data_IF_106341644571
#
_entry.id   IF_106341644571
#
_cell.length_a   1.000
_cell.length_b   1.000
_cell.length_c   1.000
_cell.angle_alpha   90.00
_cell.angle_beta   90.00
_cell.angle_gamma   90.00
#
_symmetry.space_group_name_H-M   'P 1'
#
loop_
_entity.id
_entity.type
_entity.pdbx_description
1 polymer ?
#
# COMPACT_ATOMS: atom_id res chain seq x y z
N UNK A 1 18.64 -10.05 -15.76
CA UNK A 1 17.55 -9.17 -15.58
C UNK A 1 17.48 -8.07 -14.47
N UNK A 2 17.27 -6.91 -15.24
CA UNK A 2 17.36 -5.65 -14.54
C UNK A 2 16.02 -4.55 -14.06
N UNK A 3 15.65 -4.93 -13.35
CA UNK A 3 14.01 -4.16 -13.28
C UNK A 3 13.76 -2.83 -12.60
N UNK A 4 14.62 -1.89 -13.25
CA UNK A 4 14.36 -0.54 -12.39
C UNK A 4 12.83 0.18 -11.99
N UNK A 5 12.58 0.13 -10.89
CA UNK A 5 11.51 0.56 -10.59
C UNK A 5 11.51 1.75 -9.41
N UNK A 6 12.74 2.44 -9.03
CA UNK A 6 12.75 3.86 -7.74
C UNK A 6 14.13 4.44 -8.72
N UNK A 7 13.51 5.45 -9.24
CA UNK A 7 14.25 6.80 -9.52
C UNK A 7 13.02 7.90 -10.01
N UNK A 8 13.00 8.90 -9.66
CA UNK A 8 12.06 9.86 -10.56
C UNK A 8 11.29 10.71 -9.84
N UNK A 9 11.80 11.49 -8.62
CA UNK A 9 10.94 12.64 -8.42
C UNK A 9 11.85 14.07 -7.87
N UNK A 10 12.31 14.45 -8.56
CA UNK A 10 13.38 15.72 -8.36
C UNK A 10 13.50 16.62 -9.33
N UNK A 11 13.14 17.73 -10.26
CA UNK A 11 13.00 18.78 -9.90
C UNK A 11 12.03 19.92 -10.46
N UNK A 12 11.05 20.86 -9.82
CA UNK A 12 10.98 21.82 -10.96
C UNK A 12 11.06 23.35 -9.83
N UNK A 13 12.25 23.81 -9.08
CA UNK A 13 10.93 25.11 -8.65
C UNK A 13 11.48 26.19 -9.88
N UNK A 14 10.52 27.03 -10.01
CA UNK A 14 10.40 28.09 -10.70
C UNK A 14 9.81 29.41 -10.16
N UNK A 15 10.34 30.32 -9.76
CA UNK A 15 9.48 31.73 -9.82
C UNK A 15 8.32 32.01 -10.00
N UNK A 16 7.54 32.15 -8.79
CA UNK A 16 5.96 33.44 -9.04
C UNK A 16 6.05 33.92 -8.05
N UNK A 17 6.13 35.93 -8.62
CA UNK A 17 5.84 36.73 -7.66
C UNK A 17 4.73 37.52 -8.13
N UNK A 18 3.70 37.88 -7.48
CA UNK A 18 2.34 38.23 -8.04
C UNK A 18 1.18 37.94 -7.30
N UNK A 19 0.70 39.07 -6.54
CA UNK A 19 -0.25 39.52 -5.57
C UNK A 19 -1.72 39.18 -6.39
N UNK A 20 -2.82 38.78 -5.93
CA UNK A 20 -3.83 39.08 -5.40
C UNK A 20 -4.75 38.14 -4.71
N UNK A 21 -5.52 38.45 -3.79
CA UNK A 21 -7.06 38.38 -3.05
C UNK A 21 -8.01 37.42 -3.87
N UNK A 22 -8.47 36.35 -3.14
CA UNK A 22 -9.77 35.97 -3.08
C UNK A 22 -9.79 34.30 -1.70
N UNK A 23 -10.14 35.51 -0.64
CA UNK A 23 -11.23 34.58 0.44
C UNK A 23 -12.52 34.07 0.10
N UNK A 24 -12.26 32.73 -0.82
CA UNK A 24 -14.03 32.14 -0.26
C UNK A 24 -13.24 30.91 -1.14
N UNK A 25 -12.37 29.73 -0.43
CA UNK A 25 -11.83 28.62 -0.89
C UNK A 25 -11.80 27.24 0.14
N UNK A 26 -12.24 27.73 1.45
CA UNK A 26 -11.84 26.51 2.45
C UNK A 26 -12.82 25.73 2.01
N UNK A 27 -14.23 25.52 2.20
CA UNK A 27 -15.39 24.18 2.68
C UNK A 27 -14.70 23.02 1.69
N UNK A 28 -14.41 23.33 0.44
CA UNK A 28 -15.41 21.83 -1.02
C UNK A 28 -13.66 21.69 -0.74
N UNK A 29 -12.17 21.98 -0.72
CA UNK A 29 -10.79 21.55 -0.72
C UNK A 29 -10.95 20.32 0.65
N UNK A 30 -11.92 21.06 1.94
CA UNK A 30 -11.59 20.10 3.08
C UNK A 30 -12.13 18.60 2.80
N UNK A 31 -13.54 19.22 2.51
CA UNK A 31 -14.30 17.93 2.14
C UNK A 31 -13.83 16.69 1.05
N UNK A 32 -13.15 17.21 0.05
CA UNK A 32 -12.60 16.18 -1.08
C UNK A 32 -10.86 15.50 -0.32
N UNK A 33 -10.64 15.90 0.27
CA UNK A 33 -9.62 15.27 1.55
C UNK A 33 -9.83 14.44 1.66
N UNK A 34 -11.07 14.36 2.87
CA UNK A 34 -12.02 13.53 3.50
C UNK A 34 -12.44 12.14 2.49
N UNK A 35 -13.28 12.54 1.43
CA UNK A 35 -13.58 11.80 0.16
C UNK A 35 -12.70 11.42 0.05
N UNK A 36 -11.24 11.00 -0.34
CA UNK A 36 -9.78 10.85 -0.95
C UNK A 36 -9.65 9.71 -0.23
N UNK A 37 -9.73 10.37 1.23
CA UNK A 37 -9.06 9.33 2.31
C UNK A 37 -10.32 8.12 2.74
N UNK A 38 -11.52 8.54 2.56
CA UNK A 38 -12.35 6.99 2.48
C UNK A 38 -12.35 6.02 1.38
N UNK A 39 -12.12 6.98 0.31
CA UNK A 39 -11.78 5.80 -0.81
C UNK A 39 -10.70 5.17 -1.01
N UNK A 40 -10.22 5.74 -0.63
CA UNK A 40 -8.12 5.25 -0.27
C UNK A 40 -8.76 4.17 0.53
N UNK A 41 -9.29 4.49 2.06
CA UNK A 41 -9.27 3.39 2.83
C UNK A 41 -10.03 2.24 2.27
N UNK A 42 -11.06 2.05 2.27
CA UNK A 42 -12.25 1.49 0.86
C UNK A 42 -11.21 0.67 0.19
N UNK A 43 -10.48 1.22 -0.66
CA UNK A 43 -9.35 0.38 -1.28
C UNK A 43 -8.36 -0.62 -1.22
N UNK A 44 -7.85 0.20 0.23
CA UNK A 44 -7.05 -0.68 1.15
C UNK A 44 -7.47 -1.73 2.07
N UNK A 45 -8.61 -1.29 2.37
CA UNK A 45 -9.97 -2.73 2.90
C UNK A 45 -9.76 -3.84 2.30
N UNK A 46 -10.15 -3.44 0.80
CA UNK A 46 -10.93 -4.15 -0.12
C UNK A 46 -9.07 -5.26 -0.77
N UNK A 47 -8.03 -4.67 -0.63
CA UNK A 47 -6.81 -5.47 -1.03
C UNK A 47 -6.41 -6.44 -0.02
N UNK A 48 -6.52 -5.77 1.12
CA UNK A 48 -6.22 -6.29 2.39
C UNK A 48 -6.89 -7.75 2.09
N UNK A 49 -8.57 -7.90 1.89
CA UNK A 49 -9.36 -9.04 2.18
C UNK A 49 -8.85 -9.98 1.07
N UNK A 50 -8.59 -9.25 -0.97
CA UNK A 50 -7.92 -9.97 -1.58
C UNK A 50 -7.09 -10.79 -1.45
N UNK A 51 -6.29 -10.35 -1.05
CA UNK A 51 -4.93 -11.52 -0.31
C UNK A 51 -4.92 -12.17 0.42
N UNK A 52 -5.91 -11.90 1.28
CA UNK A 52 -5.82 -12.85 2.84
C UNK A 52 -6.38 -14.22 1.52
N UNK A 53 -8.07 -13.60 1.05
CA UNK A 53 -8.58 -14.41 0.54
C UNK A 53 -8.33 -15.54 -0.43
N UNK A 54 -6.47 -15.03 -1.29
CA UNK A 54 -5.68 -15.75 -2.34
C UNK A 54 -5.26 -16.63 -1.25
N UNK A 55 -4.55 -16.46 -0.30
CA UNK A 55 -3.88 -17.49 0.35
C UNK A 55 -4.78 -18.65 1.42
N UNK A 56 -6.32 -18.28 1.59
CA UNK A 56 -6.84 -18.94 1.82
C UNK A 56 -7.57 -20.24 0.75
N UNK A 57 -7.55 -19.50 -0.42
CA UNK A 57 -7.76 -20.33 -1.53
C UNK A 57 -6.43 -21.26 -2.14
N UNK A 58 -5.15 -21.13 -1.30
CA UNK A 58 -3.95 -21.56 -1.33
C UNK A 58 -3.60 -21.14 -2.95
N UNK A 59 -3.23 -20.09 -3.18
CA UNK A 59 -2.78 -19.29 -4.37
C UNK A 59 -1.62 -19.12 -3.29
N UNK A 60 -0.54 -19.91 -4.24
CA UNK A 60 1.13 -20.12 -3.56
C UNK A 60 1.96 -19.73 -4.59
N UNK A 61 1.83 -19.51 -6.06
CA UNK A 61 2.78 -18.48 -7.13
C UNK A 61 2.98 -17.26 -6.54
N UNK A 62 4.36 -16.76 -6.64
CA UNK A 62 4.98 -15.89 -6.55
C UNK A 62 4.17 -14.66 -7.64
N UNK A 63 3.77 -15.37 -8.76
CA UNK A 63 3.07 -14.16 -9.97
C UNK A 63 1.61 -14.06 -9.09
N UNK A 64 1.53 -14.75 -8.61
CA UNK A 64 -0.15 -14.45 -7.90
C UNK A 64 -0.32 -13.53 -6.57
N UNK A 65 0.51 -13.69 -5.38
CA UNK A 65 0.71 -13.20 -4.49
C UNK A 65 1.69 -12.04 -4.55
N UNK A 66 2.61 -11.89 -5.50
CA UNK A 66 3.46 -10.34 -5.50
C UNK A 66 2.50 -9.27 -5.88
N UNK A 67 2.08 -9.35 -7.12
CA UNK A 67 0.94 -8.14 -7.55
C UNK A 67 -0.03 -7.54 -6.71
N UNK A 68 -0.34 -9.11 -6.11
CA UNK A 68 -1.70 -8.63 -4.77
C UNK A 68 -0.67 -7.64 -3.01
N UNK A 69 0.00 -8.27 -3.15
CA UNK A 69 0.56 -7.52 -1.47
C UNK A 69 1.38 -6.13 -2.00
N UNK A 70 2.10 -5.86 -3.31
CA UNK A 70 2.21 -4.25 -4.22
C UNK A 70 1.60 -3.72 -4.09
N UNK A 71 0.01 -4.01 -4.23
CA UNK A 71 -0.88 -3.11 -4.92
C UNK A 71 -1.24 -2.75 -3.32
N UNK A 72 -1.13 -3.81 -2.47
CA UNK A 72 -1.54 -3.13 -0.87
C UNK A 72 -0.80 -2.01 -0.18
N UNK A 73 0.54 -2.78 -0.51
CA UNK A 73 1.51 -2.13 0.53
C UNK A 73 1.54 -0.67 -0.40
N UNK A 74 1.60 -0.62 -1.41
CA UNK A 74 1.48 0.94 -2.04
C UNK A 74 0.21 1.93 -2.02
N UNK A 75 -1.37 1.48 -1.84
CA UNK A 75 -2.26 1.77 -1.33
C UNK A 75 -2.20 2.22 0.12
N UNK A 76 -1.22 1.67 1.13
CA UNK A 76 -1.33 1.74 2.46
C UNK A 76 0.11 3.28 2.41
N UNK A 77 0.67 3.34 1.67
CA UNK A 77 1.48 4.63 1.34
C UNK A 77 0.87 5.94 1.27
N UNK A 78 -0.27 5.24 0.60
CA UNK A 78 -0.89 6.57 0.15
C UNK A 78 -2.10 7.16 1.57
N UNK A 79 -2.70 6.10 2.07
CA UNK A 79 -3.60 6.62 3.53
C UNK A 79 -2.97 6.98 4.50
N UNK A 80 -1.58 6.57 4.89
CA UNK A 80 -1.53 7.17 5.72
C UNK A 80 0.42 7.20 6.23
N UNK A 81 0.89 8.65 6.15
CA UNK A 81 2.01 8.92 6.24
C UNK A 81 3.16 7.74 7.33
N UNK A 82 2.38 8.05 8.56
CA UNK A 82 2.93 7.42 9.49
C UNK A 82 2.86 5.95 9.72
N UNK A 83 1.66 4.92 8.85
CA UNK A 83 2.00 3.93 9.00
C UNK A 83 3.46 3.48 8.65
N UNK A 84 4.34 4.25 9.08
CA UNK A 84 5.61 3.34 8.39
C UNK A 84 6.51 2.00 8.99
N UNK A 85 6.21 1.68 10.18
CA UNK A 85 6.47 0.72 10.73
C UNK A 85 5.48 -0.49 10.72
N UNK A 86 4.31 -0.71 10.57
CA UNK A 86 2.92 -1.33 10.27
C UNK A 86 3.07 -1.76 8.68
N UNK A 87 3.87 -1.20 8.40
CA UNK A 87 4.25 -1.50 6.41
C UNK A 87 5.02 -2.37 6.63
N UNK A 88 6.11 -2.05 7.10
CA UNK A 88 7.96 -2.75 7.50
C UNK A 88 7.72 -4.04 7.23
N UNK A 89 6.60 -4.99 7.85
CA UNK A 89 6.22 -6.06 7.86
C UNK A 89 6.39 -6.48 6.32
N UNK A 90 5.32 -5.99 6.07
CA UNK A 90 4.30 -5.73 4.55
C UNK A 90 5.47 -5.82 3.53
N UNK A 91 6.63 -5.34 3.29
CA UNK A 91 7.52 -4.97 2.51
C UNK A 91 8.71 -5.52 2.74
N UNK A 92 8.85 -6.47 3.92
CA UNK A 92 9.94 -7.49 4.26
C UNK A 92 9.50 -8.56 3.52
N UNK A 93 7.99 -9.08 3.69
CA UNK A 93 7.65 -9.99 2.75
C UNK A 93 7.38 -9.70 1.05
N UNK A 94 7.35 -8.46 0.80
CA UNK A 94 7.76 -8.18 -0.96
C UNK A 94 9.19 -8.56 -1.39
N UNK A 95 10.28 -8.37 -0.27
CA UNK A 95 11.41 -8.14 -0.51
C UNK A 95 12.10 -9.82 -0.34
N UNK A 96 11.54 -10.61 0.01
CA UNK A 96 11.30 -12.09 0.36
C UNK A 96 10.65 -12.86 -1.08
N UNK A 97 9.38 -12.25 -1.47
CA UNK A 97 8.80 -12.65 -2.86
C UNK A 97 9.96 -12.56 -4.18
N UNK A 98 10.30 -11.18 -3.49
CA UNK A 98 11.07 -10.48 -5.01
C UNK A 98 12.70 -11.61 -4.97
N UNK A 99 12.90 -12.36 -3.75
CA UNK A 99 14.23 -13.09 -3.72
C UNK A 99 14.09 -14.62 -4.46
N UNK A 100 12.70 -14.91 -4.69
CA UNK A 100 12.35 -15.74 -5.47
C UNK A 100 12.01 -15.99 -6.94
N UNK A 101 12.51 -17.27 -7.70
CA UNK A 101 11.73 -16.97 -8.93
C UNK A 101 10.56 -16.87 -9.54
N UNK A 102 10.10 -16.55 -10.49
CA UNK A 102 9.30 -16.11 -11.00
C UNK A 102 7.70 -17.08 -11.22
N UNK A 103 8.52 -18.49 -11.37
CA UNK A 103 7.85 -19.42 -11.22
C UNK A 103 7.48 -20.46 -9.90
N UNK A 104 8.35 -20.17 -9.14
CA UNK A 104 8.74 -20.22 -7.39
C UNK A 104 7.21 -20.43 -6.72
N UNK A 105 6.60 -21.09 -5.72
CA UNK A 105 5.69 -20.99 -4.88
C UNK A 105 6.26 -21.01 -3.42
N UNK A 106 5.17 -19.85 -2.69
CA UNK A 106 5.65 -19.88 -1.33
C UNK A 106 5.41 -21.01 -1.32
N UNK A 107 6.25 -21.65 0.35
CA UNK A 107 6.24 -23.10 1.30
C UNK A 107 4.68 -22.52 2.31
N UNK A 108 3.83 -23.83 2.53
CA UNK A 108 2.83 -23.79 2.87
C UNK A 108 2.83 -22.68 4.70
N UNK A 109 3.77 -23.06 4.98
CA UNK A 109 4.32 -22.05 6.24
C UNK A 109 4.83 -20.98 6.27
N UNK A 110 5.01 -20.28 5.50
CA UNK A 110 5.24 -19.01 4.55
C UNK A 110 4.37 -18.21 4.41
N UNK A 111 3.30 -19.45 3.66
CA UNK A 111 1.57 -18.34 3.46
C UNK A 111 0.77 -18.58 4.20
N UNK A 112 1.30 -19.22 5.52
CA UNK A 112 0.63 -19.13 6.82
C UNK A 112 1.24 -18.20 7.60
N UNK A 113 2.51 -18.17 7.50
CA UNK A 113 3.19 -16.93 8.37
C UNK A 113 2.68 -15.25 7.54
N UNK A 114 2.51 -15.33 6.22
CA UNK A 114 2.00 -14.23 5.74
C UNK A 114 0.44 -13.56 5.89
N UNK A 115 -0.60 -15.04 6.18
CA UNK A 115 -1.39 -14.42 6.24
C UNK A 115 -1.65 -13.68 7.66
N UNK A 116 -1.27 -14.26 8.92
CA UNK A 116 -0.76 -14.07 10.22
C UNK A 116 -0.26 -12.48 10.18
N UNK A 117 0.38 -12.37 9.28
CA UNK A 117 1.36 -11.09 9.41
C UNK A 117 0.57 -9.71 8.48
N UNK A 118 -0.95 -10.71 7.61
CA UNK A 118 -1.58 -9.80 7.10
C UNK A 118 -2.66 -9.11 8.03
N UNK A 119 -3.09 -10.37 8.89
CA UNK A 119 -4.10 -10.10 9.82
C UNK A 119 -3.79 -9.01 10.87
N UNK A 120 -2.30 -9.23 11.41
CA UNK A 120 -1.77 -8.56 12.31
C UNK A 120 -1.70 -7.07 11.55
N UNK A 121 -1.63 -6.69 10.37
CA UNK A 121 -1.08 -5.19 9.80
C UNK A 121 -2.65 -4.89 9.97
N UNK A 122 -3.83 -6.27 8.76
CA UNK A 122 -4.93 -5.37 9.46
C UNK A 122 -5.41 -4.85 10.41
N UNK A 123 -5.66 -5.22 11.60
CA UNK A 123 -6.22 -4.97 12.71
C UNK A 123 -5.17 -3.26 13.34
N UNK A 124 -3.80 -3.59 13.43
CA UNK A 124 -3.65 -2.17 13.47
C UNK A 124 -3.45 -1.11 12.28
N UNK A 125 -4.00 -1.17 10.82
CA UNK A 125 -4.79 -0.32 9.91
C UNK A 125 -5.86 -0.34 10.61
N UNK A 126 -6.67 -0.77 11.13
CA UNK A 126 -8.20 -1.16 11.34
C UNK A 126 -8.26 0.31 12.78
N UNK A 127 -7.22 -0.08 14.14
CA UNK A 127 -6.89 0.65 15.15
C UNK A 127 -7.06 2.14 15.07
N UNK A 128 -5.93 2.05 14.04
CA UNK A 128 -6.03 3.70 13.39
C UNK A 128 -6.66 4.40 12.99
N UNK A 129 -7.77 4.15 12.62
CA UNK A 129 -9.21 4.50 11.96
C UNK A 129 -9.77 4.82 13.11
N UNK A 130 -9.85 4.17 14.64
CA UNK A 130 -10.66 4.71 15.44
C UNK A 130 -10.32 6.26 15.83
#
# INVERSE_FOLDING_TARGET
MKFKYYKGIRRLKHRVSGKNNNSSKSKASESLIFNTNAKLISEVTGNFITIMDALNLNYDKKHQIHPLLSKLVLNLNKVMGDFKENRQLLVDWLVFLNQMNSSDSISKEDGKKLLFDLETAYNKFYDLLE
#
